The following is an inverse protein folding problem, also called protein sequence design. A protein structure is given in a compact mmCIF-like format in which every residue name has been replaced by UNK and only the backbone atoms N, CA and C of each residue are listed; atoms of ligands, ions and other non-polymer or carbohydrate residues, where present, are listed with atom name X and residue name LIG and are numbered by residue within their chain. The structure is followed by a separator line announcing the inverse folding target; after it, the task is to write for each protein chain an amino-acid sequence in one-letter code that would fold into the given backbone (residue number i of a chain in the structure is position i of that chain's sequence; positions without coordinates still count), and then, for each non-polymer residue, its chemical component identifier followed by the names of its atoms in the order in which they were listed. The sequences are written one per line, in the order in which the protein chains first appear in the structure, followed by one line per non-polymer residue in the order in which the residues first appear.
data_IF_521489316681
#
_entry.id   IF_521489316681
#
_cell.length_a   1.000
_cell.length_b   1.000
_cell.length_c   1.000
_cell.angle_alpha   90.00
_cell.angle_beta   90.00
_cell.angle_gamma   90.00
#
_symmetry.space_group_name_H-M   'P 1'
#
loop_
_entity.id
_entity.type
_entity.pdbx_description
1 polymer ?
#
# COMPACT_ATOMS: atom_id res chain seq x y z
N UNK A 1 12.42 -4.17 -17.97
CA UNK A 1 12.27 -4.96 -16.65
C UNK A 1 11.04 -5.96 -16.69
N UNK A 2 11.07 -7.50 -16.28
CA UNK A 2 10.25 -8.47 -16.33
C UNK A 2 8.94 -8.24 -15.82
N UNK A 3 8.01 -9.02 -15.99
CA UNK A 3 6.93 -8.78 -14.70
C UNK A 3 7.49 -9.28 -13.08
N UNK A 4 7.46 -10.45 -13.03
CA UNK A 4 8.16 -10.74 -11.97
C UNK A 4 9.20 -9.88 -10.67
N UNK A 5 9.67 -9.08 -11.72
CA UNK A 5 10.84 -8.08 -11.66
C UNK A 5 10.35 -6.97 -10.91
N UNK A 6 8.80 -6.78 -11.84
CA UNK A 6 8.45 -5.51 -11.07
C UNK A 6 7.58 -5.67 -10.11
N UNK A 7 6.58 -6.58 -10.15
CA UNK A 7 6.08 -7.55 -8.92
C UNK A 7 6.69 -7.53 -7.51
N UNK A 8 7.86 -7.83 -7.74
CA UNK A 8 9.12 -7.86 -6.37
C UNK A 8 9.63 -6.19 -5.91
N UNK A 9 9.35 -5.61 -7.28
CA UNK A 9 10.05 -4.02 -6.63
C UNK A 9 8.63 -3.45 -5.90
N UNK A 10 7.37 -3.43 -6.55
CA UNK A 10 6.16 -2.99 -5.98
C UNK A 10 5.73 -3.28 -5.10
N UNK A 11 6.29 -4.79 -4.49
CA UNK A 11 5.70 -5.61 -3.46
C UNK A 11 6.97 -5.11 -2.23
N UNK A 12 8.66 -4.71 -2.46
CA UNK A 12 9.38 -4.33 -1.76
C UNK A 12 9.15 -2.83 -1.43
N UNK A 13 8.50 -1.93 -2.25
CA UNK A 13 8.26 -0.67 -2.02
C UNK A 13 6.80 -0.45 -0.94
N UNK A 14 5.90 -1.58 -1.34
CA UNK A 14 4.71 -1.29 -0.79
C UNK A 14 4.43 -1.79 0.82
N UNK A 15 5.72 -3.25 1.07
CA UNK A 15 5.93 -3.61 2.27
C UNK A 15 6.93 -2.72 2.89
N UNK A 16 7.73 -1.71 2.84
CA UNK A 16 8.93 -1.14 3.51
C UNK A 16 8.14 0.29 3.31
N UNK A 17 7.56 1.06 2.57
CA UNK A 17 6.82 2.02 3.11
C UNK A 17 5.74 2.40 3.55
N UNK A 18 4.92 0.81 3.47
CA UNK A 18 3.20 0.87 3.96
C UNK A 18 2.73 -0.01 5.06
N UNK A 19 3.18 -1.41 4.34
CA UNK A 19 2.68 -2.59 5.42
C UNK A 19 3.71 -2.66 6.67
N UNK A 20 4.90 -2.62 6.49
CA UNK A 20 5.46 -2.72 7.56
C UNK A 20 5.51 -1.50 8.67
N UNK A 21 5.87 -0.20 8.49
CA UNK A 21 5.50 0.74 9.55
C UNK A 21 4.09 0.49 10.34
N UNK A 22 2.88 0.65 9.20
CA UNK A 22 1.05 -0.06 9.93
C UNK A 22 1.52 -0.70 10.71
N UNK A 23 1.76 -1.59 10.46
CA UNK A 23 1.76 -3.53 10.95
C UNK A 23 2.24 -3.09 12.32
N UNK A 24 3.40 -2.66 12.21
CA UNK A 24 4.32 -2.34 13.87
C UNK A 24 3.91 -0.90 14.43
N UNK A 25 2.95 -0.16 14.09
CA UNK A 25 2.08 1.16 14.52
C UNK A 25 1.49 -0.06 15.48
N UNK A 26 0.23 -0.50 14.61
CA UNK A 26 -1.18 -1.52 14.99
C UNK A 26 -0.71 -1.88 16.58
N UNK A 27 0.86 -2.77 16.10
CA UNK A 27 1.19 -3.73 16.86
C UNK A 27 1.57 -3.32 18.00
N UNK A 28 2.39 -1.93 18.41
CA UNK A 28 2.72 -1.57 19.61
C UNK A 28 1.67 -0.44 20.39
N UNK A 29 0.34 -0.75 19.57
CA UNK A 29 -0.56 0.18 20.64
C UNK A 29 -1.74 -0.61 19.84
N UNK A 30 -1.65 -1.88 19.91
CA UNK A 30 -3.15 -2.78 20.28
C UNK A 30 -4.08 -2.26 19.72
N UNK A 31 -3.71 -1.96 18.19
CA UNK A 31 -4.91 -2.05 17.04
C UNK A 31 -4.88 -3.29 16.67
N UNK A 32 -6.01 -4.29 16.80
CA UNK A 32 -5.44 -5.53 16.40
C UNK A 32 -6.62 -5.32 14.96
N UNK A 33 -7.05 -4.87 15.15
CA UNK A 33 -8.40 -4.51 13.39
C UNK A 33 -7.31 -3.95 12.46
N UNK A 34 -6.77 -2.82 12.50
CA UNK A 34 -5.94 -2.51 11.84
C UNK A 34 -4.64 -3.50 11.23
N UNK A 35 -4.37 -4.01 12.32
CA UNK A 35 -2.78 -4.89 11.89
C UNK A 35 -3.68 -6.14 11.16
N UNK A 36 -4.74 -6.36 11.50
CA UNK A 36 -5.19 -7.78 10.16
C UNK A 36 -5.40 -7.10 9.08
N UNK A 37 -5.80 -6.17 9.01
CA UNK A 37 -6.34 -5.59 7.73
C UNK A 37 -5.38 -5.55 6.72
N UNK A 38 -4.37 -4.66 7.56
CA UNK A 38 -2.91 -4.61 7.05
C UNK A 38 -2.21 -5.62 6.47
N UNK A 39 -2.18 -6.57 7.13
CA UNK A 39 -1.39 -8.23 6.71
C UNK A 39 -2.50 -8.91 5.86
N UNK A 40 -3.87 -8.56 5.94
CA UNK A 40 -4.66 -9.18 4.84
C UNK A 40 -4.20 -8.56 3.45
N UNK A 41 -4.56 -7.11 3.32
CA UNK A 41 -3.62 -6.50 1.97
C UNK A 41 -2.76 -6.93 1.86
N UNK A 42 -1.98 -7.01 2.70
CA UNK A 42 -0.34 -7.32 1.99
C UNK A 42 -0.42 -8.53 1.47
N UNK A 43 -1.04 -9.28 2.06
CA UNK A 43 -1.41 -10.73 1.11
C UNK A 43 -2.17 -10.54 0.25
N UNK A 44 -3.40 -10.53 -0.32
CA UNK A 44 -3.85 -9.70 -1.16
C UNK A 44 -2.67 -9.57 -2.58
N UNK A 45 -2.31 -8.19 -2.37
CA UNK A 45 -1.50 -7.45 -3.22
C UNK A 45 -0.56 -8.59 -3.80
N UNK A 46 0.13 -9.42 -2.82
CA UNK A 46 1.42 -10.30 -2.84
C UNK A 46 0.88 -11.37 -3.92
N UNK A 47 -0.59 -11.23 -3.89
CA UNK A 47 -1.01 -12.47 -5.52
C UNK A 47 -1.88 -11.78 -6.89
N UNK A 48 -1.18 -10.47 -6.49
CA UNK A 48 -1.86 -10.14 -7.69
C UNK A 48 -0.37 -9.82 -8.89
N UNK A 49 -0.80 -9.33 -9.98
CA UNK A 49 0.49 -8.52 -11.20
C UNK A 49 0.40 -7.50 -10.59
N UNK A 50 1.71 -6.73 -11.54
CA UNK A 50 2.39 -5.49 -11.46
C UNK A 50 0.81 -4.50 -11.58
N UNK A 51 0.32 -4.72 -12.59
CA UNK A 51 -1.00 -3.82 -13.31
C UNK A 51 -1.95 -3.49 -12.01
N UNK A 52 -2.23 -4.94 -11.53
CA UNK A 52 -3.47 -4.91 -10.54
C UNK A 52 -2.82 -4.58 -8.97
N UNK A 53 -1.79 -4.87 -8.97
CA UNK A 53 -1.43 -4.57 -7.05
C UNK A 53 -1.70 -2.56 -7.53
N UNK A 54 -1.00 -2.01 -8.39
CA UNK A 54 -1.42 -0.34 -8.24
C UNK A 54 -2.82 -0.21 -8.37
N UNK A 55 -3.68 -0.83 -9.02
CA UNK A 55 -5.21 -0.52 -9.33
C UNK A 55 -5.90 -0.78 -7.90
N UNK A 56 -5.60 -2.20 -7.15
CA UNK A 56 -5.85 -2.67 -5.68
C UNK A 56 -5.67 -1.15 -4.80
N UNK A 57 -4.32 -1.22 -4.90
CA UNK A 57 -4.09 0.20 -4.31
C UNK A 57 -4.59 1.21 -4.21
N UNK A 58 -5.24 2.16 -5.62
CA UNK A 58 -5.63 3.10 -5.60
C UNK A 58 -7.07 2.74 -5.11
N UNK A 59 -8.02 1.90 -5.36
CA UNK A 59 -9.09 1.30 -5.05
C UNK A 59 -8.55 1.88 -3.59
N UNK A 60 -7.97 1.03 -2.44
CA UNK A 60 -8.04 0.75 -1.07
C UNK A 60 -7.99 2.49 -0.73
N UNK A 61 -7.42 3.28 -1.25
CA UNK A 61 -6.94 4.72 -1.09
C UNK A 61 -8.74 5.28 -1.15
N UNK A 62 -8.87 5.24 -2.55
CA UNK A 62 -9.81 6.14 -3.04
C UNK A 62 -11.40 5.80 -2.58
N UNK A 63 -11.78 4.80 -1.75
CA UNK A 63 -13.20 4.82 -1.91
C UNK A 63 -13.96 3.85 -0.81
N UNK A 64 -13.29 2.91 0.28
CA UNK A 64 -14.03 2.12 0.97
C UNK A 64 -13.62 2.82 2.55
N UNK A 65 -15.14 3.19 3.20
CA UNK A 65 -15.44 3.70 4.57
C UNK A 65 -13.96 3.42 5.19
N UNK A 66 -13.88 1.95 5.15
CA UNK A 66 -12.44 1.38 6.11
C UNK A 66 -11.45 1.82 5.98
N UNK A 67 -11.14 2.11 4.43
CA UNK A 67 -9.64 2.88 3.83
C UNK A 67 -9.82 4.39 4.52
N UNK A 68 -10.47 5.10 4.32
CA UNK A 68 -10.82 6.47 5.12
C UNK A 68 -10.59 6.40 6.38
N UNK A 69 -10.94 4.92 7.08
CA UNK A 69 -11.17 5.56 8.68
C UNK A 69 -9.46 5.28 9.08
N UNK A 70 -8.70 4.20 8.04
CA UNK A 70 -7.58 3.85 8.11
C UNK A 70 -6.48 4.84 8.01
N UNK A 71 -6.64 5.42 6.91
CA UNK A 71 -5.59 6.68 6.60
C UNK A 71 -5.94 7.57 7.36
N UNK A 72 -7.04 8.31 8.01
CA UNK A 72 -7.39 9.60 9.08
C UNK A 72 -6.90 8.65 10.15
N UNK A 73 -6.60 7.69 10.77
CA UNK A 73 -5.96 7.73 12.11
C UNK A 73 -4.13 7.62 11.88
N UNK A 74 -3.75 6.83 10.75
CA UNK A 74 -2.42 7.07 10.33
C UNK A 74 -2.02 8.54 10.37
N UNK A 75 -2.76 9.36 9.66
CA UNK A 75 -2.41 10.55 9.91
C UNK A 75 -2.85 11.05 11.07
N UNK A 76 -3.86 10.75 11.67
CA UNK A 76 -3.85 11.76 13.29
C UNK A 76 -2.86 11.51 14.05
N UNK A 77 -2.23 10.30 14.03
CA UNK A 77 -1.17 9.48 14.66
C UNK A 77 0.35 10.13 14.70
N UNK A 78 0.49 10.82 13.23
CA UNK A 78 1.82 11.03 12.73
C UNK A 78 2.26 9.95 12.22
N UNK A 79 2.00 8.86 11.94
CA UNK A 79 2.46 7.52 11.07
C UNK A 79 2.87 7.89 9.85
N UNK A 80 1.79 8.00 8.99
CA UNK A 80 1.94 8.06 7.28
C UNK A 80 1.04 9.09 6.97
N UNK A 81 1.74 9.83 6.18
CA UNK A 81 1.02 10.98 5.55
C UNK A 81 0.20 10.08 3.96
N UNK A 82 -0.68 9.74 3.55
CA UNK A 82 -1.02 9.07 2.53
C UNK A 82 -0.59 9.87 1.38
N UNK A 83 -0.96 11.01 1.41
CA UNK A 83 -0.66 12.27 0.01
C UNK A 83 1.33 11.97 -0.23
N UNK A 84 2.23 11.57 0.95
CA UNK A 84 3.45 11.26 0.00
C UNK A 84 3.24 10.35 -0.22
N UNK A 85 2.71 9.08 -0.22
CA UNK A 85 2.44 7.92 -0.51
C UNK A 85 2.05 7.80 -2.12
N UNK A 86 1.02 8.47 -2.00
CA UNK A 86 0.59 8.75 -3.40
C UNK A 86 1.43 9.76 -4.60
N UNK A 87 2.11 10.67 -4.12
CA UNK A 87 3.09 11.03 -5.18
C UNK A 87 4.20 10.59 -5.20
N UNK A 88 4.39 9.76 -4.55
CA UNK A 88 5.62 8.88 -4.72
C UNK A 88 5.31 7.34 -5.51
N UNK A 89 4.45 6.98 -5.21
CA UNK A 89 3.66 5.92 -6.40
C UNK A 89 3.63 6.66 -7.81
N UNK A 90 2.98 7.60 -8.10
CA UNK A 90 2.83 8.36 -9.40
C UNK A 90 4.06 8.82 -9.92
N UNK A 91 5.05 9.11 -9.43
CA UNK A 91 6.37 9.35 -9.82
C UNK A 91 7.06 8.01 -10.20
N UNK A 92 7.16 7.37 -9.08
CA UNK A 92 7.99 5.70 -9.33
C UNK A 92 7.11 4.59 -10.51
N UNK A 93 5.80 4.88 -9.86
CA UNK A 93 5.03 3.81 -11.06
C UNK A 93 4.07 4.55 -11.75
N UNK A 94 4.80 5.15 -12.67
CA UNK A 94 3.79 5.87 -13.89
C UNK A 94 3.27 5.20 -15.10
N UNK A 95 3.10 6.03 -15.94
CA UNK A 95 2.30 5.54 -17.14
C UNK A 95 3.48 4.31 -17.75
N UNK A 96 4.43 5.33 -18.18
CA UNK A 96 5.54 4.66 -19.14
C UNK A 96 6.00 3.11 -18.22
N UNK A 97 5.88 2.65 -16.95
CA UNK A 97 5.90 1.63 -16.08
C UNK A 97 5.10 0.49 -16.63
N UNK A 98 3.86 0.98 -17.05
CA UNK A 98 2.93 -0.18 -17.48
C UNK A 98 3.09 -0.12 -18.84
N UNK A 99 3.09 0.80 -19.71
CA UNK A 99 3.35 0.66 -21.25
C UNK A 99 4.41 -0.67 -21.37
N UNK A 100 5.15 -1.52 -20.89
CA UNK A 100 6.00 -2.43 -21.13
C UNK A 100 5.59 -3.68 -20.99
N UNK A 101 3.96 -3.79 -20.43
CA UNK A 101 3.46 -4.89 -19.81
C UNK A 101 2.41 -5.44 -20.92
#
# INVERSE_FOLDING_TARGET
MTEPQRCQEMDNYFNTKLFEPTIKYATDNNIKEIAQGARYTRMRMGQLDSKKKLQYFWSAIQGTEKSIKFSKLLKDNGVLRFEDILEEVRVKFNDDYFKEV
#
